data_IF_512492481143
#
_entry.id   IF_512492481143
#
_cell.length_a   1.000
_cell.length_b   1.000
_cell.length_c   1.000
_cell.angle_alpha   90.00
_cell.angle_beta   90.00
_cell.angle_gamma   90.00
#
_symmetry.space_group_name_H-M   'P 1'
#
loop_
_entity.id
_entity.type
_entity.pdbx_description
1 polymer ?
#
# COMPACT_ATOMS: atom_id res chain seq x y z
N UNK A 1 -16.47 -26.64 -41.02
CA UNK A 1 -15.46 -25.52 -40.75
C UNK A 1 -15.76 -24.66 -39.39
N UNK A 2 -14.62 -24.29 -38.94
CA UNK A 2 -14.64 -23.78 -37.23
C UNK A 2 -15.29 -24.06 -36.08
N UNK A 3 -14.74 -25.26 -35.16
CA UNK A 3 -13.57 -24.76 -34.05
C UNK A 3 -14.36 -24.61 -32.89
N UNK A 4 -14.90 -25.69 -32.44
CA UNK A 4 -14.95 -25.83 -30.17
C UNK A 4 -14.00 -24.93 -29.40
N UNK A 5 -14.55 -24.38 -28.95
CA UNK A 5 -13.46 -23.40 -27.91
C UNK A 5 -13.15 -24.31 -26.68
N UNK A 6 -12.12 -25.16 -26.64
CA UNK A 6 -11.45 -25.52 -25.49
C UNK A 6 -11.31 -24.61 -24.47
N UNK A 7 -12.32 -24.88 -23.41
CA UNK A 7 -11.99 -23.98 -22.18
C UNK A 7 -11.11 -24.27 -21.44
N UNK A 8 -9.74 -24.51 -21.59
CA UNK A 8 -8.39 -24.62 -20.43
C UNK A 8 -7.97 -23.55 -20.74
N UNK A 9 -7.97 -22.38 -19.83
CA UNK A 9 -7.37 -21.28 -19.25
C UNK A 9 -7.56 -21.59 -17.78
N UNK A 10 -6.74 -22.73 -17.19
CA UNK A 10 -6.24 -22.73 -15.86
C UNK A 10 -4.85 -21.80 -15.56
N UNK A 11 -5.35 -20.47 -15.19
CA UNK A 11 -4.24 -19.65 -14.63
C UNK A 11 -3.72 -20.39 -13.45
N UNK A 12 -2.84 -20.18 -13.34
CA UNK A 12 -1.67 -21.34 -11.80
C UNK A 12 -2.19 -19.87 -11.38
N UNK A 13 -3.15 -21.14 -10.02
CA UNK A 13 -3.11 -20.02 -8.25
C UNK A 13 -1.81 -19.59 -7.57
N UNK A 14 -1.94 -18.49 -7.23
CA UNK A 14 -0.54 -18.35 -6.31
C UNK A 14 -0.29 -19.42 -5.56
N UNK A 15 1.22 -19.62 -4.89
CA UNK A 15 1.44 -20.81 -4.66
C UNK A 15 0.98 -20.44 -3.17
N UNK A 16 0.42 -22.04 -2.60
CA UNK A 16 -0.18 -21.85 -1.18
C UNK A 16 0.98 -21.84 -0.23
N UNK A 17 0.88 -20.43 0.25
CA UNK A 17 2.40 -20.35 1.34
C UNK A 17 2.33 -21.43 2.12
N UNK A 18 3.50 -22.32 2.25
CA UNK A 18 3.20 -23.30 3.80
C UNK A 18 3.22 -22.29 5.09
N UNK A 19 2.70 -22.19 5.69
CA UNK A 19 2.37 -21.82 7.12
C UNK A 19 3.52 -22.15 7.44
N UNK A 20 4.55 -21.25 7.76
CA UNK A 20 5.57 -21.51 8.71
C UNK A 20 5.37 -21.11 10.18
N UNK A 21 5.16 -21.87 11.22
CA UNK A 21 5.47 -22.01 12.68
C UNK A 21 5.96 -21.25 13.13
N UNK A 22 5.69 -20.07 13.33
CA UNK A 22 6.10 -19.05 14.11
C UNK A 22 6.17 -19.22 15.42
N UNK A 23 7.51 -19.62 16.48
CA UNK A 23 7.12 -19.79 17.65
C UNK A 23 6.43 -18.70 17.91
N UNK A 24 5.68 -18.09 18.88
CA UNK A 24 4.99 -16.75 19.61
C UNK A 24 6.48 -16.61 20.49
N UNK A 25 7.26 -15.32 19.60
CA UNK A 25 8.32 -14.48 20.21
C UNK A 25 7.76 -13.69 21.28
N UNK A 26 7.37 -13.91 22.62
CA UNK A 26 6.57 -12.74 23.79
C UNK A 26 7.38 -11.37 23.14
N UNK A 27 6.65 -10.52 22.42
CA UNK A 27 6.76 -9.59 22.23
C UNK A 27 6.73 -8.86 23.40
N UNK A 28 7.55 -7.80 23.58
CA UNK A 28 7.71 -7.03 24.79
C UNK A 28 6.47 -6.52 25.01
N UNK A 29 6.05 -6.22 25.77
CA UNK A 29 4.56 -6.04 26.31
C UNK A 29 4.83 -4.14 26.34
N UNK A 30 6.07 -3.86 26.37
CA UNK A 30 6.46 -1.92 26.29
C UNK A 30 6.28 -1.96 24.66
N UNK A 31 6.71 -2.67 23.90
CA UNK A 31 6.47 -2.90 22.25
C UNK A 31 5.61 -3.02 21.84
N UNK A 32 4.27 -3.71 22.33
CA UNK A 32 3.18 -3.30 22.17
C UNK A 32 2.87 -1.94 22.17
N UNK A 33 3.02 -1.30 23.49
CA UNK A 33 2.36 0.03 24.36
C UNK A 33 2.68 1.16 23.36
N UNK A 34 3.93 0.97 22.76
CA UNK A 34 5.10 1.79 21.94
C UNK A 34 4.03 1.95 20.62
N UNK A 35 3.67 0.38 19.81
CA UNK A 35 3.40 0.64 18.40
C UNK A 35 1.63 1.01 18.96
N UNK A 36 1.07 0.77 19.68
CA UNK A 36 -0.55 1.17 19.77
C UNK A 36 0.09 3.00 20.13
N UNK A 37 0.64 3.15 20.86
CA UNK A 37 0.65 4.93 21.12
C UNK A 37 0.80 5.68 19.74
N UNK A 38 2.15 4.91 18.64
CA UNK A 38 2.11 5.41 17.32
C UNK A 38 0.77 5.42 16.84
N UNK A 39 0.19 4.21 16.54
CA UNK A 39 -0.87 4.15 15.64
C UNK A 39 -2.40 5.07 16.02
N UNK A 40 -2.09 5.28 17.21
CA UNK A 40 -3.24 6.40 17.76
C UNK A 40 -2.80 7.77 17.49
N UNK A 41 -1.42 8.11 17.38
CA UNK A 41 -0.99 9.43 17.21
C UNK A 41 -1.54 9.40 15.65
N UNK A 42 -1.14 8.84 14.86
CA UNK A 42 -1.86 8.92 13.21
C UNK A 42 -2.97 8.80 13.09
N UNK A 43 -3.90 8.19 13.58
CA UNK A 43 -5.22 7.85 13.47
C UNK A 43 -6.01 9.40 14.25
N UNK A 44 -5.53 9.90 14.65
CA UNK A 44 -5.97 11.06 15.41
C UNK A 44 -6.04 12.31 14.41
N UNK A 45 -4.87 12.09 13.32
CA UNK A 45 -4.58 13.18 12.40
C UNK A 45 -5.64 13.54 11.81
N UNK A 46 -6.70 14.96 12.21
CA UNK A 46 -7.14 15.43 11.44
C UNK A 46 -7.37 15.01 9.43
N UNK A 47 -8.43 14.80 8.80
CA UNK A 47 -8.21 15.20 7.38
C UNK A 47 -8.10 16.85 6.72
N UNK A 48 -6.39 17.09 6.35
CA UNK A 48 -7.24 18.52 5.87
C UNK A 48 -7.33 18.43 4.60
N UNK A 49 -7.99 19.70 4.53
CA UNK A 49 -8.78 20.35 3.05
C UNK A 49 -7.68 20.06 2.11
N UNK A 50 -7.89 20.60 0.71
CA UNK A 50 -7.26 20.85 -0.58
C UNK A 50 -6.49 22.51 -0.22
N UNK A 51 -7.12 23.34 0.33
CA UNK A 51 -6.66 24.82 0.56
C UNK A 51 -5.80 24.58 1.69
N UNK A 52 -6.15 24.16 2.96
CA UNK A 52 -5.43 23.65 3.99
C UNK A 52 -3.66 22.78 3.37
N UNK A 53 -3.79 22.16 3.18
CA UNK A 53 -2.82 21.25 2.09
C UNK A 53 -1.53 22.42 1.28
N UNK A 54 -2.39 22.67 0.24
CA UNK A 54 -1.79 24.21 -0.35
C UNK A 54 -1.18 25.35 0.54
N UNK A 55 -2.04 25.73 1.52
CA UNK A 55 -1.45 26.72 2.45
C UNK A 55 -0.04 26.28 3.00
N UNK A 56 0.28 24.92 3.27
CA UNK A 56 1.15 24.59 3.80
C UNK A 56 2.74 24.83 3.97
N UNK A 57 3.49 25.60 4.05
CA UNK A 57 4.74 26.07 4.45
C UNK A 57 5.47 24.89 3.38
N UNK A 58 5.74 23.57 3.56
CA UNK A 58 6.40 22.40 2.97
C UNK A 58 5.45 22.04 2.04
N UNK A 59 4.67 22.92 1.28
CA UNK A 59 3.86 22.73 -0.09
C UNK A 59 4.98 21.43 -1.12
N UNK A 60 5.77 22.66 -1.50
CA UNK A 60 6.54 22.25 -2.86
C UNK A 60 7.43 21.22 -2.46
N UNK A 61 7.77 20.73 -1.07
CA UNK A 61 8.47 19.82 -0.76
C UNK A 61 7.57 18.66 -0.85
N UNK A 62 6.28 18.63 -0.57
CA UNK A 62 5.44 17.59 -0.77
C UNK A 62 5.19 17.68 -2.17
N UNK A 63 5.01 17.89 -2.62
CA UNK A 63 4.84 17.95 -4.32
C UNK A 63 6.14 17.27 -4.93
N UNK A 64 7.39 17.61 -4.91
CA UNK A 64 8.23 17.23 -4.98
C UNK A 64 8.75 15.43 -4.41
N UNK A 65 8.19 15.14 -3.04
CA UNK A 65 8.17 13.49 -2.98
C UNK A 65 7.18 12.62 -3.83
N UNK A 66 5.89 13.50 -3.81
CA UNK A 66 4.86 12.79 -4.49
C UNK A 66 5.49 12.65 -6.36
N UNK A 67 5.95 13.57 -6.93
CA UNK A 67 7.05 13.11 -8.24
C UNK A 67 7.68 12.21 -8.10
N UNK A 68 8.96 12.26 -6.82
CA UNK A 68 9.84 11.55 -6.91
C UNK A 68 8.65 10.02 -6.89
N UNK A 69 8.00 9.70 -5.75
CA UNK A 69 7.51 8.66 -6.01
C UNK A 69 6.88 7.69 -7.06
N UNK A 70 6.08 8.91 -7.63
CA UNK A 70 5.30 8.64 -9.19
C UNK A 70 6.40 8.20 -10.00
N UNK A 71 7.94 8.84 -9.91
CA UNK A 71 8.79 7.99 -11.13
C UNK A 71 9.55 6.65 -10.63
N UNK A 72 9.22 6.16 -9.06
CA UNK A 72 9.97 5.31 -8.62
C UNK A 72 9.03 3.95 -9.34
N UNK A 73 7.26 4.63 -8.67
CA UNK A 73 6.58 3.67 -8.66
C UNK A 73 6.66 3.46 -10.71
N UNK A 74 6.41 3.65 -11.50
CA UNK A 74 6.35 3.66 -12.90
C UNK A 74 7.88 3.24 -13.58
N UNK A 75 9.26 3.51 -13.23
CA UNK A 75 10.26 3.08 -13.52
C UNK A 75 10.24 1.32 -12.84
N UNK A 76 9.86 0.91 -12.01
CA UNK A 76 9.98 -0.26 -10.85
C UNK A 76 8.36 -0.95 -11.03
N UNK A 77 7.33 -0.99 -11.35
CA UNK A 77 6.12 -1.65 -12.00
C UNK A 77 5.86 -1.79 -13.21
N UNK A 78 5.20 -3.12 -13.03
CA UNK A 78 4.89 -3.54 -14.72
C UNK A 78 3.22 -3.69 -14.91
N UNK A 79 2.61 -3.19 -15.62
CA UNK A 79 1.12 -3.74 -15.88
C UNK A 79 0.94 -5.11 -15.09
N UNK A 80 0.06 -5.24 -14.67
CA UNK A 80 -0.52 -6.12 -14.05
C UNK A 80 -0.07 -6.81 -12.52
N UNK A 81 0.98 -6.31 -11.92
CA UNK A 81 1.73 -6.50 -11.10
C UNK A 81 1.39 -6.62 -9.57
N UNK A 82 1.67 -7.19 -8.39
CA UNK A 82 0.36 -7.29 -7.37
C UNK A 82 1.53 -6.47 -6.63
N UNK A 83 0.82 -5.04 -5.49
CA UNK A 83 1.59 -4.73 -4.98
C UNK A 83 1.08 -4.87 -3.37
N UNK A 84 2.20 -4.91 -3.00
CA UNK A 84 2.37 -4.64 -1.25
C UNK A 84 2.57 -3.78 -0.65
N UNK A 85 1.97 -2.70 -0.30
CA UNK A 85 2.25 -1.10 0.06
C UNK A 85 2.50 -1.14 1.72
N UNK A 86 3.29 -0.86 1.88
CA UNK A 86 3.80 -1.01 3.71
C UNK A 86 3.98 0.25 4.06
N UNK A 87 3.17 0.33 5.50
CA UNK A 87 3.12 1.94 6.29
C UNK A 87 2.51 3.30 4.90
N UNK A 88 1.34 2.65 4.18
CA UNK A 88 0.31 2.64 2.75
C UNK A 88 -0.34 4.19 3.57
N UNK A 89 -0.32 4.48 4.65
CA UNK A 89 -1.14 5.50 5.50
C UNK A 89 -2.07 5.53 4.65
N UNK A 90 -3.45 6.80 4.22
CA UNK A 90 -4.28 7.38 3.78
C UNK A 90 -4.33 6.89 2.03
N UNK A 91 -3.56 6.25 1.83
CA UNK A 91 -3.79 5.59 0.28
C UNK A 91 -3.06 6.64 -0.27
N UNK A 92 -2.01 7.83 0.10
CA UNK A 92 -2.12 8.54 -0.79
C UNK A 92 -1.17 8.02 -2.37
N UNK A 93 -1.03 7.11 -2.77
CA UNK A 93 0.23 6.87 -3.68
C UNK A 93 -1.49 5.46 -4.74
N UNK A 94 -2.48 5.58 -4.08
CA UNK A 94 -3.27 4.93 -4.39
C UNK A 94 -3.63 5.18 -6.22
N UNK A 95 -3.75 6.57 -6.82
CA UNK A 95 -3.68 6.89 -7.92
C UNK A 95 -2.57 6.88 -8.67
N UNK A 96 -1.28 6.69 -8.20
CA UNK A 96 0.07 6.43 -8.72
C UNK A 96 0.37 5.02 -9.11
N UNK A 97 -0.58 3.79 -8.80
CA UNK A 97 -0.56 2.72 -8.51
C UNK A 97 -1.55 1.97 -9.47
N UNK A 98 -2.68 3.44 -9.75
CA UNK A 98 -3.52 2.93 -10.69
C UNK A 98 -3.44 3.61 -12.06
N UNK A 99 -2.42 4.64 -12.19
CA UNK A 99 -1.46 4.62 -13.78
C UNK A 99 -0.56 3.92 -13.90
N UNK A 100 -0.04 3.33 -13.26
CA UNK A 100 1.18 2.10 -13.31
C UNK A 100 0.05 0.77 -13.93
N UNK A 101 -1.29 0.94 -13.50
CA UNK A 101 -1.96 -0.14 -13.94
C UNK A 101 -1.84 -1.78 -13.15
N UNK A 102 -1.45 -1.70 -12.21
CA UNK A 102 -1.05 -2.58 -11.17
C UNK A 102 -2.73 -3.52 -11.26
N UNK A 103 -2.32 -5.07 -11.13
CA UNK A 103 -3.52 -6.13 -11.07
C UNK A 103 -4.10 -6.48 -9.80
N UNK A 104 -3.19 -5.84 -9.03
CA UNK A 104 -4.14 -6.09 -7.52
C UNK A 104 -3.06 -5.09 -6.33
N UNK A 105 -3.71 -4.73 -5.39
CA UNK A 105 -3.04 -3.55 -4.07
C UNK A 105 -3.53 -4.14 -3.20
N UNK A 106 -2.74 -4.37 -2.06
CA UNK A 106 -3.05 -4.61 -0.64
C UNK A 106 -2.15 -3.79 0.13
N UNK A 107 -2.60 -2.59 0.51
CA UNK A 107 -2.12 -1.73 1.31
C UNK A 107 -2.16 -2.33 3.07
N UNK A 108 -0.93 -2.20 4.19
CA UNK A 108 -1.01 -2.06 5.37
C UNK A 108 -0.20 -1.33 5.81
N UNK A 109 -1.58 -0.61 6.95
CA UNK A 109 -1.14 0.54 7.87
C UNK A 109 -1.47 0.26 9.39
N UNK A 110 -0.53 0.76 10.44
CA UNK A 110 -0.74 -0.03 11.37
C UNK A 110 -1.70 1.51 12.11
N UNK A 111 -2.03 2.22 11.83
CA UNK A 111 -3.11 2.96 12.13
C UNK A 111 -4.87 3.38 11.13
N UNK A 112 -5.60 2.85 11.78
CA UNK A 112 -6.76 2.25 11.27
C UNK A 112 -7.44 3.65 10.97
N UNK A 113 -7.39 5.14 11.62
CA UNK A 113 -7.28 6.10 10.68
C UNK A 113 -6.44 6.59 9.58
N UNK A 114 -5.98 5.94 9.52
CA UNK A 114 -4.99 6.30 8.20
C UNK A 114 -5.82 6.20 6.78
#
# INVERSE_FOLDING_TARGET
MKREYDDTSSSPSPPRSKQRKTNPSTEDDNTKDLAQKVAEHYSNRTNQTLEEREASPIIHLKKLNNWIKSVLIQLYTRRGDVVLDLACGKGGDLIKWDKAKVGYYVGIDIAEGS
#
